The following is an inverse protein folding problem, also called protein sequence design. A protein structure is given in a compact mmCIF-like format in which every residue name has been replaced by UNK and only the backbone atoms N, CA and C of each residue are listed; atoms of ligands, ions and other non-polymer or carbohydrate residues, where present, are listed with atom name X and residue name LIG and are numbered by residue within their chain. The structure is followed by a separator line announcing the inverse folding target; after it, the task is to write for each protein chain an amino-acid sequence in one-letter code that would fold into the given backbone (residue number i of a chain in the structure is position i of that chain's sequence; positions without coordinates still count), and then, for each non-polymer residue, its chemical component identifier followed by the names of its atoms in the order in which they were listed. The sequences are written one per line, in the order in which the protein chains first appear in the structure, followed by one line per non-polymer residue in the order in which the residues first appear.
data_IF_738132340193
#
_entry.id   IF_738132340193
#
_cell.length_a   1.000
_cell.length_b   1.000
_cell.length_c   1.000
_cell.angle_alpha   90.00
_cell.angle_beta   90.00
_cell.angle_gamma   90.00
#
_symmetry.space_group_name_H-M   'P 1'
#
loop_
_entity.id
_entity.type
_entity.pdbx_description
1 polymer ?
#
# COMPACT_ATOMS: atom_id res chain seq x y z
N UNK A 1 -24.05 13.66 -9.84
CA UNK A 1 -24.47 14.22 -8.41
C UNK A 1 -23.45 14.29 -7.48
N UNK A 2 -23.38 15.59 -6.93
CA UNK A 2 -22.19 16.27 -6.43
C UNK A 2 -21.62 15.69 -4.86
N UNK A 3 -21.11 14.64 -4.58
CA UNK A 3 -20.64 13.94 -3.43
C UNK A 3 -20.14 14.79 -2.52
N UNK A 4 -19.82 15.60 -2.70
CA UNK A 4 -19.26 17.15 -2.02
C UNK A 4 -20.84 17.19 -0.86
N UNK A 5 -22.03 17.46 -0.77
CA UNK A 5 -22.91 17.69 -0.12
C UNK A 5 -23.19 16.94 0.70
N UNK A 6 -23.24 15.31 0.97
CA UNK A 6 -23.45 14.13 1.61
C UNK A 6 -22.50 14.03 2.81
N UNK A 7 -21.12 14.62 2.42
CA UNK A 7 -19.71 14.92 3.71
C UNK A 7 -20.24 16.17 4.69
N UNK A 8 -20.74 16.57 4.76
CA UNK A 8 -21.51 18.34 5.31
C UNK A 8 -22.51 18.00 6.15
N UNK A 9 -23.42 16.84 5.73
CA UNK A 9 -24.28 16.73 6.61
C UNK A 9 -24.38 15.68 7.67
N UNK A 10 -23.41 14.79 7.28
CA UNK A 10 -22.71 13.53 8.26
C UNK A 10 -21.77 14.09 9.22
N UNK A 11 -21.20 14.75 9.12
CA UNK A 11 -19.68 15.46 9.66
C UNK A 11 -20.14 16.18 10.80
N UNK A 12 -21.37 16.96 10.63
CA UNK A 12 -22.22 18.21 11.56
C UNK A 12 -22.54 17.27 12.84
N UNK A 13 -23.71 16.17 12.18
CA UNK A 13 -24.18 15.15 13.32
C UNK A 13 -23.37 14.23 14.32
N UNK A 14 -22.17 14.15 13.49
CA UNK A 14 -21.59 13.76 14.37
C UNK A 14 -20.31 14.62 15.61
N UNK A 15 -20.17 15.72 15.23
CA UNK A 15 -19.59 16.23 15.62
C UNK A 15 -20.34 17.31 16.93
N UNK A 16 -22.06 16.80 16.38
CA UNK A 16 -23.04 17.68 17.97
C UNK A 16 -23.32 16.30 18.58
N UNK A 17 -23.41 15.20 18.21
CA UNK A 17 -22.94 14.43 19.12
C UNK A 17 -21.77 14.13 20.62
N UNK A 18 -20.90 14.08 19.66
CA UNK A 18 -19.37 14.83 20.76
C UNK A 18 -19.51 15.57 21.45
N UNK A 19 -20.45 16.58 21.22
CA UNK A 19 -20.63 17.85 22.63
C UNK A 19 -21.85 17.48 23.86
N UNK A 20 -22.28 16.41 23.45
CA UNK A 20 -23.15 16.34 24.16
C UNK A 20 -22.93 15.06 25.67
N UNK A 21 -21.75 14.65 25.73
CA UNK A 21 -21.26 14.56 27.09
C UNK A 21 -20.01 13.33 26.82
N UNK A 22 -19.25 13.51 27.65
CA UNK A 22 -18.55 12.30 28.28
C UNK A 22 -17.48 11.20 26.93
N UNK A 23 -17.61 11.56 26.13
CA UNK A 23 -16.79 10.74 25.14
C UNK A 23 -15.16 11.27 25.36
N UNK A 24 -14.72 10.28 26.41
CA UNK A 24 -13.29 9.85 26.30
C UNK A 24 -12.39 9.41 25.66
N UNK A 25 -12.88 9.93 24.06
CA UNK A 25 -11.96 8.76 22.89
C UNK A 25 -10.45 9.41 22.94
N UNK A 26 -9.74 9.05 23.41
CA UNK A 26 -8.14 8.96 23.50
C UNK A 26 -8.11 7.79 22.20
N UNK A 27 -8.73 7.38 21.58
CA UNK A 27 -8.20 6.60 20.31
C UNK A 27 -7.71 7.66 19.76
N UNK A 28 -6.38 8.57 20.10
CA UNK A 28 -5.65 9.29 19.37
C UNK A 28 -5.28 8.30 17.68
N UNK A 29 -6.16 9.68 16.64
CA UNK A 29 -6.13 9.00 15.59
C UNK A 29 -4.74 8.42 14.96
N UNK A 30 -3.37 9.31 15.86
CA UNK A 30 -1.96 8.18 15.63
C UNK A 30 -2.33 6.56 15.78
N UNK A 31 -3.16 6.48 16.29
CA UNK A 31 -3.40 4.91 17.17
C UNK A 31 -3.68 3.57 16.27
N UNK A 32 -4.32 3.67 15.04
CA UNK A 32 -5.03 2.92 14.42
C UNK A 32 -4.36 2.11 12.95
N UNK A 33 -4.17 1.19 13.46
CA UNK A 33 -2.87 0.21 12.72
C UNK A 33 -3.96 -0.05 10.81
N UNK A 34 -5.11 -0.36 10.95
CA UNK A 34 -5.84 -0.44 10.01
C UNK A 34 -5.31 1.19 8.85
N UNK A 35 -5.37 2.09 9.57
CA UNK A 35 -4.92 3.18 8.81
C UNK A 35 -3.61 3.12 8.84
N UNK A 36 -2.97 2.90 9.40
CA UNK A 36 -1.63 2.44 8.83
C UNK A 36 -1.07 1.82 7.64
N UNK A 37 -1.81 0.54 7.81
CA UNK A 37 -1.94 -0.27 6.47
C UNK A 37 -2.35 0.22 4.93
N UNK A 38 -2.94 1.07 5.63
CA UNK A 38 -3.91 1.81 4.43
C UNK A 38 -2.30 3.18 3.85
N UNK A 39 -2.07 3.32 4.94
CA UNK A 39 -1.00 4.03 4.68
C UNK A 39 0.51 3.87 4.30
N UNK A 40 0.78 2.37 4.23
CA UNK A 40 1.43 1.48 3.43
C UNK A 40 1.42 1.37 2.00
N UNK A 41 0.10 0.83 1.90
CA UNK A 41 -0.39 0.48 0.63
C UNK A 41 -0.26 1.81 -0.07
N UNK A 42 -0.53 3.42 0.21
CA UNK A 42 -0.16 4.55 -0.07
C UNK A 42 1.18 4.74 -0.60
N UNK A 43 2.14 4.47 -0.02
CA UNK A 43 3.19 5.09 0.07
C UNK A 43 3.99 3.68 -0.95
N UNK A 44 3.87 2.77 -1.34
CA UNK A 44 3.93 1.82 -2.15
C UNK A 44 3.68 2.13 -3.32
N UNK A 45 2.22 2.43 -3.71
CA UNK A 45 1.71 2.84 -4.77
C UNK A 45 2.56 3.83 -5.53
N UNK A 46 2.52 5.36 -4.46
CA UNK A 46 3.01 6.02 -4.90
C UNK A 46 4.68 6.10 -5.31
N UNK A 47 5.02 5.11 -4.65
CA UNK A 47 6.65 4.96 -5.04
C UNK A 47 6.80 4.05 -6.62
N UNK A 48 5.73 2.97 -6.40
CA UNK A 48 5.37 2.12 -7.99
C UNK A 48 4.99 3.35 -8.92
N UNK A 49 4.55 4.32 -8.74
CA UNK A 49 4.19 5.03 -9.59
C UNK A 49 4.82 5.92 -10.23
N UNK A 50 5.87 6.69 -9.18
CA UNK A 50 7.38 7.07 -10.13
C UNK A 50 8.24 6.90 -10.45
N UNK A 51 8.39 5.37 -10.13
CA UNK A 51 8.93 4.31 -10.80
C UNK A 51 8.46 4.07 -11.81
N UNK A 52 7.58 4.20 -12.80
CA UNK A 52 7.09 3.28 -13.57
C UNK A 52 6.92 4.98 -14.63
N UNK A 53 6.75 6.15 -13.92
CA UNK A 53 7.27 7.55 -14.87
C UNK A 53 8.57 7.56 -15.51
N UNK A 54 9.40 7.34 -14.43
CA UNK A 54 10.80 7.17 -14.90
C UNK A 54 11.25 6.06 -15.69
N UNK A 55 10.76 5.05 -15.97
CA UNK A 55 10.75 3.95 -16.87
C UNK A 55 10.05 4.20 -17.74
N UNK A 56 8.62 4.44 -18.47
CA UNK A 56 8.34 5.35 -19.37
C UNK A 56 8.69 6.44 -19.78
N UNK A 57 9.27 7.18 -19.41
CA UNK A 57 10.51 8.66 -19.72
C UNK A 57 11.59 7.40 -20.63
N UNK A 58 12.26 6.90 -19.92
CA UNK A 58 13.55 6.14 -20.64
C UNK A 58 12.92 5.73 -21.66
N UNK A 59 12.25 4.16 -21.42
CA UNK A 59 11.40 3.39 -22.87
C UNK A 59 11.16 4.27 -23.44
N UNK A 60 10.24 4.39 -23.03
CA UNK A 60 9.05 5.34 -24.29
C UNK A 60 9.32 6.53 -24.85
N UNK A 61 9.58 7.36 -23.96
CA UNK A 61 10.09 8.79 -24.84
C UNK A 61 11.29 8.74 -25.19
N UNK A 62 12.33 8.50 -24.80
CA UNK A 62 13.89 8.53 -25.05
C UNK A 62 14.08 7.24 -25.59
N UNK A 63 13.20 6.40 -25.38
CA UNK A 63 13.97 5.13 -26.52
C UNK A 63 14.71 4.18 -25.98
N UNK A 64 15.41 4.40 -24.99
CA UNK A 64 16.95 3.67 -24.31
C UNK A 64 16.04 2.71 -23.58
N UNK A 65 16.67 1.40 -23.87
CA UNK A 65 16.93 0.52 -22.71
C UNK A 65 17.15 0.41 -21.70
N UNK A 66 15.98 -0.47 -20.71
CA UNK A 66 15.77 -0.22 -19.43
C UNK A 66 17.28 -0.99 -18.57
N UNK A 67 18.27 -0.38 -17.53
CA UNK A 67 18.98 -1.09 -16.59
C UNK A 67 18.71 -2.22 -16.47
N UNK A 68 19.47 -3.34 -16.25
CA UNK A 68 18.96 -4.66 -15.95
C UNK A 68 18.88 -4.33 -14.21
N UNK A 69 19.18 -3.49 -13.87
CA UNK A 69 19.45 -3.32 -12.37
C UNK A 69 17.04 -2.79 -11.94
N UNK A 70 16.81 -1.86 -12.59
CA UNK A 70 15.99 -1.08 -12.87
C UNK A 70 14.82 -2.00 -13.17
N UNK A 71 14.70 -3.26 -13.90
CA UNK A 71 14.41 -4.21 -13.97
C UNK A 71 13.91 -5.05 -13.14
N UNK A 72 14.87 -5.32 -12.31
CA UNK A 72 15.18 -6.47 -11.24
C UNK A 72 14.40 -5.49 -10.09
N UNK A 73 14.53 -4.01 -9.92
CA UNK A 73 14.45 -3.39 -9.10
C UNK A 73 12.56 -3.05 -8.91
N UNK A 74 12.23 -3.34 -10.16
CA UNK A 74 11.22 -3.10 -10.55
C UNK A 74 10.09 -4.01 -10.12
N UNK A 75 10.45 -5.68 -10.56
CA UNK A 75 10.05 -6.70 -10.21
C UNK A 75 10.01 -6.79 -8.96
N UNK A 76 11.08 -7.03 -7.79
CA UNK A 76 11.33 -6.57 -6.56
C UNK A 76 9.88 -6.04 -5.86
N UNK A 77 10.02 -4.64 -6.01
CA UNK A 77 9.03 -3.77 -5.48
C UNK A 77 7.91 -4.20 -5.87
N UNK A 78 7.30 -4.52 -6.60
CA UNK A 78 5.35 -5.10 -7.53
C UNK A 78 5.54 -6.22 -6.72
N UNK A 79 6.55 -7.13 -6.65
CA UNK A 79 6.26 -8.34 -5.91
C UNK A 79 6.06 -7.85 -3.91
N UNK A 80 6.79 -7.08 -3.95
CA UNK A 80 6.48 -6.93 -2.51
C UNK A 80 5.19 -6.19 -2.00
N UNK A 81 4.76 -5.13 -2.96
CA UNK A 81 3.78 -4.51 -2.81
C UNK A 81 2.30 -5.47 -2.93
N UNK A 82 2.30 -6.54 -3.86
CA UNK A 82 1.58 -7.45 -4.28
C UNK A 82 1.25 -8.49 -2.57
N UNK A 83 2.44 -8.90 -2.01
CA UNK A 83 2.16 -9.96 -0.85
C UNK A 83 1.88 -8.72 0.21
N UNK A 84 1.85 -7.47 0.51
CA UNK A 84 1.71 -6.49 1.38
C UNK A 84 0.25 -6.28 1.30
N UNK A 85 -0.15 -5.96 0.21
CA UNK A 85 -1.69 -5.81 0.01
C UNK A 85 -2.48 -6.87 0.28
N UNK A 86 -2.09 -8.02 -0.77
CA UNK A 86 -2.70 -9.43 -0.18
C UNK A 86 -2.87 -10.00 1.45
N UNK A 87 -1.76 -9.65 2.26
CA UNK A 87 -1.71 -9.91 4.01
C UNK A 87 -2.79 -8.55 4.37
N UNK A 88 -2.63 -7.56 3.82
CA UNK A 88 -3.68 -6.18 4.47
C UNK A 88 -5.09 -6.77 4.14
N UNK A 89 -5.73 -7.16 3.22
CA UNK A 89 -6.77 -7.73 2.36
C UNK A 89 -7.46 -8.92 3.43
N UNK A 90 -6.45 -10.19 3.70
CA UNK A 90 -6.29 -11.04 4.06
C UNK A 90 -6.53 -10.49 6.15
N UNK A 91 -5.98 -9.77 6.68
CA UNK A 91 -6.64 -9.19 7.81
C UNK A 91 -7.68 -8.87 7.94
N UNK A 92 -8.39 -7.68 6.73
CA UNK A 92 -9.67 -7.00 7.04
C UNK A 92 -10.32 -8.38 7.36
N UNK A 93 -10.24 -9.11 6.17
CA UNK A 93 -11.56 -10.32 6.21
C UNK A 93 -11.86 -11.65 7.08
N UNK A 94 -10.33 -11.30 7.68
CA UNK A 94 -10.66 -12.74 8.59
C UNK A 94 -10.55 -12.06 10.48
N UNK A 95 -10.03 -10.52 10.38
CA UNK A 95 -10.02 -10.19 11.50
C UNK A 95 -10.99 -9.10 12.06
N UNK A 96 -10.62 -8.20 11.43
CA UNK A 96 -11.24 -6.79 11.73
C UNK A 96 -12.71 -6.97 11.14
N UNK A 97 -13.15 -6.91 9.48
CA UNK A 97 -14.64 -7.09 9.29
C UNK A 97 -15.68 -8.17 10.24
N UNK A 98 -15.30 -9.29 10.74
CA UNK A 98 -15.80 -10.13 11.84
C UNK A 98 -15.48 -9.61 13.15
N UNK A 99 -15.21 -8.61 13.37
CA UNK A 99 -14.94 -8.39 14.64
C UNK A 99 -15.90 -7.31 14.61
N UNK A 100 -15.90 -6.27 13.55
CA UNK A 100 -17.46 -5.32 13.41
C UNK A 100 -18.39 -5.87 13.50
N UNK A 101 -18.68 -6.90 12.60
CA UNK A 101 -19.79 -7.36 12.37
C UNK A 101 -20.11 -8.14 13.41
N UNK A 102 -19.79 -8.73 14.89
CA UNK A 102 -20.04 -9.34 15.77
C UNK A 102 -20.93 -8.40 16.36
N UNK A 103 -20.87 -6.86 16.43
CA UNK A 103 -21.44 -5.85 16.89
C UNK A 103 -22.60 -4.99 16.10
N UNK A 104 -22.29 -5.06 14.21
CA UNK A 104 -22.95 -4.14 13.76
C UNK A 104 -23.49 -4.77 12.61
N UNK A 105 -24.50 -4.58 12.29
CA UNK A 105 -24.72 -4.73 10.41
C UNK A 105 -23.78 -3.28 9.68
N UNK A 106 -22.77 -4.01 8.76
CA UNK A 106 -21.76 -3.36 8.41
C UNK A 106 -22.78 -2.55 7.03
N UNK A 107 -22.42 -1.45 7.18
CA UNK A 107 -22.97 -0.62 5.41
C UNK A 107 -22.40 -1.67 4.13
N UNK A 108 -23.23 -1.86 2.94
CA UNK A 108 -23.04 -2.97 2.60
C UNK A 108 -21.87 -2.06 1.28
N UNK A 109 -22.20 -1.00 1.19
CA UNK A 109 -20.93 0.10 1.15
C UNK A 109 -19.43 -0.16 0.91
N UNK A 110 -19.17 -0.38 2.33
CA UNK A 110 -17.63 -0.95 3.19
C UNK A 110 -17.65 -2.48 2.72
N UNK A 111 -18.58 -3.10 2.02
CA UNK A 111 -18.54 -4.79 1.62
C UNK A 111 -17.95 -4.53 0.54
N UNK A 112 -18.63 -3.93 0.12
CA UNK A 112 -19.05 -4.03 -1.40
C UNK A 112 -18.17 -3.22 -2.79
N UNK A 113 -16.57 -3.53 -2.20
CA UNK A 113 -15.52 -3.56 -3.29
C UNK A 113 -15.42 -4.85 -3.65
N UNK A 114 -15.45 -4.38 -5.59
CA UNK A 114 -15.57 -5.71 -6.08
C UNK A 114 -13.64 -6.27 -6.30
N UNK A 115 -13.25 -7.02 -4.97
CA UNK A 115 -12.06 -7.50 -4.46
C UNK A 115 -11.75 -8.07 -5.98
N UNK A 116 -12.64 -9.22 -6.40
CA UNK A 116 -12.40 -9.98 -7.81
C UNK A 116 -11.40 -9.50 -8.80
N UNK A 117 -12.29 -8.32 -8.78
CA UNK A 117 -11.54 -7.34 -10.15
C UNK A 117 -10.64 -6.51 -9.58
N UNK A 118 -10.04 -6.18 -8.19
CA UNK A 118 -9.27 -5.66 -7.97
C UNK A 118 -8.21 -6.88 -7.95
N UNK A 119 -8.03 -7.96 -7.51
CA UNK A 119 -7.23 -9.09 -7.17
C UNK A 119 -6.67 -9.33 -9.13
N UNK A 120 -7.63 -9.46 -9.95
CA UNK A 120 -7.40 -9.35 -11.72
C UNK A 120 -6.09 -8.27 -12.16
N UNK A 121 -6.92 -7.50 -11.36
CA UNK A 121 -5.59 -6.63 -12.06
C UNK A 121 -4.84 -6.67 -11.45
N UNK A 122 -4.84 -6.60 -10.03
CA UNK A 122 -3.18 -6.67 -9.56
C UNK A 122 -2.07 -8.00 -10.00
N UNK A 123 -3.07 -9.02 -10.36
CA UNK A 123 -2.19 -10.34 -10.87
C UNK A 123 -1.91 -10.17 -12.84
N UNK A 124 -2.45 -9.43 -12.95
CA UNK A 124 -1.82 -8.69 -14.33
C UNK A 124 -0.98 -7.58 -14.03
N UNK A 125 -1.08 -6.80 -13.58
CA UNK A 125 0.53 -5.56 -13.09
C UNK A 125 1.82 -6.87 -12.66
N UNK A 126 1.56 -7.99 -12.07
CA UNK A 126 2.56 -8.71 -11.70
C UNK A 126 2.49 -9.05 -12.78
N UNK A 127 1.96 -9.78 -13.55
CA UNK A 127 2.36 -10.52 -14.80
C UNK A 127 3.10 -9.78 -15.84
N UNK A 128 2.57 -8.60 -16.06
CA UNK A 128 3.47 -7.82 -16.65
C UNK A 128 4.68 -7.29 -16.48
N UNK A 129 4.48 -6.83 -15.21
CA UNK A 129 5.98 -6.59 -14.87
C UNK A 129 6.95 -8.22 -14.62
N UNK A 130 6.56 -9.13 -14.40
CA UNK A 130 7.60 -10.20 -14.86
C UNK A 130 8.28 -10.76 -16.01
N UNK A 131 7.08 -10.05 -16.49
CA UNK A 131 7.88 -10.52 -17.77
C UNK A 131 8.41 -9.06 -19.13
N UNK A 132 8.51 -8.51 -17.59
CA UNK A 132 9.40 -7.18 -18.55
C UNK A 132 10.71 -7.58 -19.03
N UNK A 133 11.19 -6.83 -19.86
CA UNK A 133 12.03 -7.22 -20.54
C UNK A 133 13.23 -6.25 -20.74
N UNK A 134 14.90 -6.21 -20.60
CA UNK A 134 15.88 -5.12 -20.41
C UNK A 134 15.79 -4.39 -21.95
N UNK A 135 15.53 -4.70 -22.85
CA UNK A 135 15.35 -4.22 -24.18
C UNK A 135 14.73 -3.19 -24.86
N UNK A 136 14.72 -2.03 -25.87
CA UNK A 136 14.12 -1.23 -26.23
C UNK A 136 12.86 -1.74 -27.14
N UNK A 137 12.42 -3.02 -26.89
CA UNK A 137 11.52 -3.43 -27.81
C UNK A 137 10.34 -2.88 -28.08
N UNK A 138 9.28 -3.33 -28.97
CA UNK A 138 7.93 -2.64 -28.81
C UNK A 138 7.19 -3.24 -28.18
N UNK A 139 7.68 -4.74 -27.87
CA UNK A 139 6.58 -5.49 -26.95
C UNK A 139 7.55 -4.95 -25.21
N UNK A 140 8.69 -4.72 -24.86
CA UNK A 140 9.12 -3.61 -23.85
C UNK A 140 8.18 -2.54 -23.38
N UNK A 141 8.57 -1.81 -24.50
CA UNK A 141 7.50 -0.47 -24.49
C UNK A 141 5.90 -0.16 -24.33
N UNK A 142 5.41 -1.32 -24.97
CA UNK A 142 3.72 -1.47 -24.41
C UNK A 142 3.65 -2.02 -23.43
N UNK A 143 4.68 -3.23 -22.75
CA UNK A 143 4.49 -3.52 -21.37
C UNK A 143 4.92 -2.25 -19.86
N UNK A 144 5.01 -1.65 -20.55
CA UNK A 144 5.75 -0.28 -19.48
C UNK A 144 4.31 0.74 -19.60
N UNK A 145 3.77 0.48 -20.80
CA UNK A 145 3.04 1.66 -21.15
C UNK A 145 1.62 0.85 -19.99
N UNK A 146 1.02 -0.54 -20.35
CA UNK A 146 0.35 -1.22 -19.80
C UNK A 146 0.72 -1.21 -18.21
N UNK A 147 1.79 -1.35 -17.88
CA UNK A 147 2.26 -1.69 -16.24
C UNK A 147 1.31 0.08 -15.43
N UNK A 148 1.97 0.66 -16.35
CA UNK A 148 1.69 2.54 -15.80
C UNK A 148 -0.32 2.78 -15.73
N UNK A 149 -0.58 2.21 -16.94
CA UNK A 149 -2.08 2.32 -16.81
C UNK A 149 -2.48 1.55 -15.46
N UNK A 150 -2.13 0.19 -15.51
CA UNK A 150 -2.74 -0.63 -14.76
C UNK A 150 -2.63 -0.30 -13.14
N UNK A 151 -1.61 0.11 -12.52
CA UNK A 151 -1.32 0.97 -11.38
C UNK A 151 -2.20 2.31 -11.21
N UNK A 152 -2.50 3.17 -12.69
CA UNK A 152 -3.23 3.93 -12.57
C UNK A 152 -4.14 4.01 -11.60
N UNK A 153 -5.32 3.09 -12.29
CA UNK A 153 -6.35 2.69 -12.01
C UNK A 153 -6.22 1.56 -10.39
N UNK A 154 -5.44 0.82 -10.21
CA UNK A 154 -5.44 -0.12 -9.27
C UNK A 154 -5.09 1.46 -8.21
N UNK A 155 -4.25 2.42 -8.34
CA UNK A 155 -4.14 3.08 -7.47
C UNK A 155 -5.46 4.25 -6.94
N UNK A 156 -6.43 4.51 -8.06
CA UNK A 156 -7.34 5.00 -7.65
C UNK A 156 -8.47 3.72 -7.19
N UNK A 157 -8.37 2.92 -7.68
CA UNK A 157 -9.41 1.86 -6.88
C UNK A 157 -9.11 1.65 -5.40
N UNK A 158 -7.70 1.44 -4.98
CA UNK A 158 -7.69 1.31 -3.81
C UNK A 158 -8.05 2.28 -2.70
N UNK A 159 -7.29 3.54 -3.70
CA UNK A 159 -7.83 4.69 -2.18
C UNK A 159 -8.98 5.12 -2.23
N UNK A 160 -10.16 5.13 -2.99
CA UNK A 160 -11.30 5.18 -3.31
C UNK A 160 -11.67 4.11 -1.84
N UNK A 161 -11.44 2.86 -2.03
CA UNK A 161 -12.07 1.65 -0.35
C UNK A 161 -11.21 2.04 0.31
N UNK A 162 -9.81 2.56 0.27
CA UNK A 162 -9.43 2.81 1.81
C UNK A 162 -10.24 4.00 2.79
N UNK A 163 -10.23 5.51 1.39
CA UNK A 163 -10.84 6.32 1.62
C UNK A 163 -12.57 5.70 2.65
N UNK A 164 -13.34 5.15 1.95
CA UNK A 164 -14.46 4.90 2.55
C UNK A 164 -14.22 3.75 3.74
N UNK A 165 -13.02 3.16 4.20
CA UNK A 165 -13.27 2.47 5.30
C UNK A 165 -12.62 3.54 6.09
N UNK A 166 -11.82 4.12 5.99
CA UNK A 166 -11.76 5.07 7.09
C UNK A 166 -12.82 6.36 7.55
N UNK A 167 -13.88 6.56 6.47
CA UNK A 167 -14.64 7.41 6.55
C UNK A 167 -15.32 6.99 7.57
N UNK A 168 -15.78 5.37 7.06
CA UNK A 168 -17.10 4.98 7.74
C UNK A 168 -16.36 4.01 8.58
N UNK A 169 -15.87 2.85 8.50
CA UNK A 169 -15.10 2.05 9.56
C UNK A 169 -14.75 2.37 10.47
N UNK A 170 -13.60 3.19 10.38
CA UNK A 170 -13.17 3.99 11.70
C UNK A 170 -14.28 4.83 12.77
N UNK A 171 -15.07 5.51 12.73
CA UNK A 171 -15.75 6.35 13.33
C UNK A 171 -16.44 5.07 14.31
N UNK A 172 -17.12 3.66 13.13
CA UNK A 172 -18.15 2.74 13.97
C UNK A 172 -17.48 1.88 14.92
N UNK A 173 -15.79 1.54 14.43
CA UNK A 173 -14.97 1.03 15.68
C UNK A 173 -14.54 1.28 16.72
N UNK A 174 -14.47 2.94 16.77
CA UNK A 174 -14.18 4.08 17.80
C UNK A 174 -15.58 4.20 18.65
N UNK A 175 -16.94 4.10 18.40
CA UNK A 175 -18.25 4.07 18.39
C UNK A 175 -18.54 3.00 19.15
N UNK A 176 -18.26 1.62 18.85
CA UNK A 176 -18.52 0.39 19.50
C UNK A 176 -17.51 -0.55 19.70
N UNK A 177 -16.37 -0.22 20.02
CA UNK A 177 -15.16 -1.06 20.61
C UNK A 177 -14.48 -0.04 21.48
N UNK A 178 -13.49 -0.91 22.41
CA UNK A 178 -12.95 0.05 23.53
C UNK A 178 -11.82 0.03 22.81
N UNK A 179 -11.00 1.46 23.37
CA UNK A 179 -9.45 1.42 22.89
C UNK A 179 -8.82 -0.16 23.37
N UNK A 180 -9.07 -0.79 24.17
CA UNK A 180 -8.52 -1.75 24.81
C UNK A 180 -8.87 -3.05 23.64
N UNK A 181 -10.50 -3.50 23.25
CA UNK A 181 -10.63 -4.48 22.49
C UNK A 181 -9.74 -4.22 21.03
N UNK A 182 -10.22 -2.91 20.21
CA UNK A 182 -9.38 -2.70 19.28
C UNK A 182 -7.75 -2.84 19.34
N UNK A 183 -7.24 -2.67 20.30
CA UNK A 183 -5.63 -3.30 20.58
C UNK A 183 -5.46 -4.08 20.90
N UNK A 184 -6.86 -5.57 20.97
CA UNK A 184 -6.32 -6.37 21.48
C UNK A 184 -6.25 -7.41 20.00
N UNK A 185 -7.32 -6.97 19.06
CA UNK A 185 -7.22 -7.01 17.65
C UNK A 185 -6.26 -7.45 17.17
N UNK A 186 -5.67 -5.73 17.06
CA UNK A 186 -4.43 -5.75 16.30
C UNK A 186 -3.01 -6.02 17.36
N UNK A 187 -2.94 -6.09 18.50
CA UNK A 187 -2.21 -8.01 18.92
C UNK A 187 -2.00 -9.04 18.49
N UNK A 188 -3.35 -9.10 18.07
CA UNK A 188 -3.66 -10.46 17.64
C UNK A 188 -2.84 -10.43 16.13
N UNK A 189 -3.28 -9.38 15.43
CA UNK A 189 -2.66 -9.31 14.16
C UNK A 189 -1.36 -9.25 13.75
N UNK A 190 -0.73 -8.39 14.69
CA UNK A 190 0.95 -8.53 14.62
C UNK A 190 1.28 -9.91 15.09
N UNK A 191 0.58 -10.01 16.55
CA UNK A 191 1.43 -11.29 16.76
C UNK A 191 1.46 -12.68 15.48
N UNK A 192 0.93 -12.22 14.46
CA UNK A 192 0.56 -13.27 13.22
C UNK A 192 1.53 -12.63 12.12
N UNK A 193 2.16 -11.56 12.25
CA UNK A 193 2.80 -10.95 11.01
C UNK A 193 4.81 -11.74 11.02
N UNK A 194 5.06 -12.22 9.87
CA UNK A 194 6.50 -12.49 9.97
C UNK A 194 7.42 -10.92 10.12
N UNK A 195 8.62 -10.97 10.35
CA UNK A 195 9.34 -9.57 10.27
C UNK A 195 9.49 -8.83 8.81
N UNK A 196 8.99 -9.59 7.84
CA UNK A 196 9.23 -8.54 7.06
C UNK A 196 7.52 -8.10 6.59
N UNK A 197 6.78 -8.78 6.81
CA UNK A 197 5.18 -8.11 6.84
C UNK A 197 4.80 -6.86 7.85
N UNK A 198 6.18 -7.16 8.72
CA UNK A 198 5.62 -6.12 9.96
C UNK A 198 6.70 -5.03 9.24
N UNK A 199 7.87 -5.23 8.74
CA UNK A 199 8.71 -4.20 7.61
C UNK A 199 7.72 -2.99 6.93
N UNK A 200 7.03 -4.17 6.00
CA UNK A 200 6.16 -3.43 4.90
C UNK A 200 5.43 -2.45 5.87
N UNK A 201 4.39 -2.95 6.82
CA UNK A 201 3.27 -1.72 7.62
C UNK A 201 4.04 -1.00 8.37
N UNK A 202 5.07 -0.94 8.74
CA UNK A 202 5.56 -0.13 9.75
C UNK A 202 6.63 1.11 8.08
N UNK A 203 6.68 0.73 7.06
CA UNK A 203 7.51 1.49 5.93
C UNK A 203 7.14 3.22 6.10
N UNK A 204 5.88 3.47 6.01
CA UNK A 204 5.49 4.72 6.23
C UNK A 204 6.44 6.02 7.46
N UNK A 205 6.38 5.20 8.44
CA UNK A 205 6.78 5.92 9.64
C UNK A 205 8.27 6.38 9.61
N UNK A 206 8.70 7.10 10.50
CA UNK A 206 9.74 7.52 10.98
C UNK A 206 10.73 6.78 12.06
N UNK A 207 11.74 6.66 12.15
CA UNK A 207 12.15 5.46 13.36
C UNK A 207 11.29 5.54 14.61
N UNK A 208 11.65 6.64 15.28
CA UNK A 208 11.12 7.07 16.69
C UNK A 208 9.70 6.46 16.37
N UNK A 209 9.27 6.91 15.70
CA UNK A 209 7.50 6.25 15.11
C UNK A 209 7.46 4.47 15.32
N UNK A 210 8.06 4.00 14.38
CA UNK A 210 8.21 2.59 14.70
C UNK A 210 8.52 2.18 16.06
N UNK A 211 9.75 2.41 16.86
CA UNK A 211 9.70 2.45 17.93
C UNK A 211 8.51 2.26 18.77
N UNK A 212 8.22 3.43 18.78
CA UNK A 212 6.86 3.59 19.38
C UNK A 212 5.41 2.77 19.26
N UNK A 213 5.70 2.45 17.77
CA UNK A 213 4.18 1.55 17.60
C UNK A 213 4.79 -0.01 17.87
N UNK A 214 5.66 -0.60 18.07
CA UNK A 214 6.26 -1.83 18.66
C UNK A 214 6.54 -1.55 20.20
N UNK A 215 6.64 -0.59 20.71
CA UNK A 215 6.36 -0.59 22.32
C UNK A 215 4.62 -0.73 22.56
N UNK A 216 3.76 0.16 22.04
CA UNK A 216 2.21 0.03 22.15
C UNK A 216 2.01 -0.92 21.78
N UNK A 217 2.14 -2.22 20.83
CA UNK A 217 1.41 -3.73 20.61
C UNK A 217 2.16 -4.46 21.73
N UNK A 218 3.03 -4.10 22.92
CA UNK A 218 3.37 -4.76 24.27
C UNK A 218 5.08 -5.86 23.47
N UNK A 219 5.70 -5.39 22.33
CA UNK A 219 6.62 -6.09 21.68
C UNK A 219 7.58 -6.21 22.82
N UNK A 220 8.45 -6.81 23.64
CA UNK A 220 9.45 -6.19 24.65
C UNK A 220 10.22 -5.46 24.07
N UNK A 221 11.09 -4.08 24.66
CA UNK A 221 12.18 -3.66 24.52
C UNK A 221 13.43 -3.79 23.86
N UNK A 222 13.95 -5.14 24.89
CA UNK A 222 14.84 -6.01 24.27
C UNK A 222 14.90 -6.68 23.12
N UNK A 223 13.71 -6.88 22.52
CA UNK A 223 13.45 -7.61 21.34
C UNK A 223 13.41 -6.88 19.72
N UNK A 224 12.41 -5.04 20.46
CA UNK A 224 12.52 -4.74 19.41
C UNK A 224 14.16 -4.21 19.10
N UNK A 225 14.75 -4.32 20.30
CA UNK A 225 16.10 -3.27 19.69
C UNK A 225 17.26 -4.47 19.05
N UNK A 226 17.16 -5.33 19.62
CA UNK A 226 18.15 -6.87 18.58
C UNK A 226 17.57 -7.06 17.61
N UNK A 227 16.24 -7.46 17.72
CA UNK A 227 15.80 -8.32 16.41
C UNK A 227 15.22 -7.51 15.49
N UNK A 228 13.82 -6.59 15.87
CA UNK A 228 12.90 -6.05 15.27
C UNK A 228 13.78 -4.89 14.20
N UNK A 229 14.06 -3.99 15.36
CA UNK A 229 14.60 -2.66 14.26
C UNK A 229 15.95 -2.72 13.79
N UNK A 230 16.94 -4.00 13.93
CA UNK A 230 17.64 -3.71 12.95
C UNK A 230 17.33 -4.66 11.74
N UNK A 231 16.09 -5.76 11.69
CA UNK A 231 15.52 -6.03 10.68
C UNK A 231 14.91 -5.04 9.99
N UNK A 232 14.30 -3.97 10.70
CA UNK A 232 13.58 -3.16 10.30
C UNK A 232 14.44 -2.50 9.22
N UNK A 233 14.90 -1.93 9.66
CA UNK A 233 16.41 -1.17 9.12
C UNK A 233 17.09 -1.87 7.98
N UNK A 234 17.30 -2.98 7.89
CA UNK A 234 17.77 -3.76 6.95
C UNK A 234 16.83 -3.86 5.41
N UNK A 235 15.23 -3.91 5.70
CA UNK A 235 14.12 -4.51 4.99
C UNK A 235 14.11 -2.44 4.40
N UNK A 236 14.27 -1.33 5.21
CA UNK A 236 14.01 -0.42 4.95
C UNK A 236 14.96 0.07 3.64
N UNK A 237 15.81 -0.38 4.03
CA UNK A 237 17.68 0.00 3.33
C UNK A 237 17.56 -0.93 1.99
N UNK A 238 17.07 -1.92 2.18
CA UNK A 238 16.57 -2.51 0.58
C UNK A 238 15.39 -1.82 0.07
N UNK A 239 14.58 -1.96 0.59
CA UNK A 239 13.25 -1.19 -0.20
C UNK A 239 13.30 0.28 -0.60
N UNK A 240 13.58 0.95 0.66
CA UNK A 240 13.61 2.83 0.04
C UNK A 240 14.63 3.53 -1.06
N UNK A 241 15.96 2.51 -0.26
CA UNK A 241 16.59 2.68 -1.76
C UNK A 241 16.17 2.07 -2.94
N UNK A 242 15.76 0.96 -3.25
CA UNK A 242 15.68 0.65 -4.59
C UNK A 242 14.19 1.48 -5.03
N UNK A 243 13.12 2.10 -3.62
CA UNK A 243 12.07 2.83 -4.38
C UNK A 243 12.96 4.36 -4.71
N UNK A 244 14.26 4.75 -4.07
CA UNK A 244 15.11 6.34 -4.77
C UNK A 244 15.46 5.92 -5.73
N UNK A 245 16.20 4.95 -5.93
CA UNK A 245 17.28 4.33 -7.21
C UNK A 245 15.73 4.17 -8.39
N UNK A 246 14.92 3.72 -8.37
CA UNK A 246 13.76 3.48 -8.87
C UNK A 246 13.06 5.09 -9.72
N UNK A 247 12.63 5.80 -8.42
CA UNK A 247 12.20 6.98 -8.92
C UNK A 247 13.37 8.04 -9.84
N UNK A 248 14.70 8.24 -9.03
CA UNK A 248 15.37 8.67 -9.95
C UNK A 248 15.92 8.16 -11.43
N UNK A 249 16.13 6.94 -11.52
CA UNK A 249 16.36 6.32 -12.65
C UNK A 249 17.79 6.12 -12.58
N UNK A 250 18.72 6.42 -11.35
CA UNK A 250 19.67 6.36 -11.02
C UNK A 250 20.44 5.11 -10.12
N UNK A 251 21.22 4.01 -10.67
CA UNK A 251 21.38 3.34 -9.12
C UNK A 251 22.17 4.15 -8.45
N UNK A 252 22.08 4.58 -7.15
CA UNK A 252 22.77 4.93 -5.83
C UNK A 252 23.80 4.09 -5.48
N UNK A 253 25.54 5.14 -5.37
CA UNK A 253 26.40 4.07 -5.55
C UNK A 253 26.81 3.02 -3.99
N UNK A 254 26.97 1.97 -3.71
CA UNK A 254 26.91 0.85 -2.63
C UNK A 254 27.70 2.62 -1.89
N UNK A 255 26.66 3.12 -0.54
CA UNK A 255 27.18 3.74 0.27
C UNK A 255 28.37 2.61 1.50
N UNK A 256 29.35 3.17 1.58
CA UNK A 256 30.73 2.73 1.78
C UNK A 256 30.38 0.84 2.77
N UNK A 257 30.39 -0.01 2.31
CA UNK A 257 29.97 -0.79 2.98
C UNK A 257 30.83 -1.69 4.19
N UNK A 258 31.09 -0.95 5.03
CA UNK A 258 31.65 -1.14 6.52
C UNK A 258 30.59 -2.63 7.32
N UNK A 259 31.39 -3.91 6.25
CA UNK A 259 31.06 -5.06 6.58
C UNK A 259 29.62 -5.61 6.05
N UNK A 260 29.08 -6.03 5.21
CA UNK A 260 28.06 -6.45 4.81
C UNK A 260 28.50 -7.88 3.03
N UNK A 261 28.67 -9.02 3.55
CA UNK A 261 29.04 -9.75 2.54
C UNK A 261 27.45 -9.95 1.65
N UNK A 262 27.92 -9.77 0.18
CA UNK A 262 26.41 -9.96 -0.75
C UNK A 262 25.94 -11.50 -0.66
N UNK A 263 26.25 -12.32 0.16
CA UNK A 263 25.20 -13.24 0.43
C UNK A 263 24.20 -13.88 1.51
N UNK A 264 23.87 -12.71 1.99
CA UNK A 264 22.25 -12.27 2.32
C UNK A 264 21.09 -12.03 1.62
N UNK A 265 21.12 -12.54 0.20
CA UNK A 265 19.90 -12.53 -0.67
C UNK A 265 19.19 -12.83 0.52
N UNK A 266 17.64 -11.81 0.00
CA UNK A 266 16.33 -12.37 1.37
C UNK A 266 15.94 -13.86 0.48
N UNK A 267 16.05 -14.63 1.65
CA UNK A 267 15.66 -15.74 1.77
C UNK A 267 14.76 -16.45 0.65
N UNK A 268 14.88 -17.24 -0.53
CA UNK A 268 13.32 -17.40 -1.28
C UNK A 268 12.30 -17.21 -0.62
N UNK A 269 11.84 -16.07 -0.54
CA UNK A 269 10.39 -16.42 0.00
C UNK A 269 9.34 -17.20 -0.86
N UNK A 270 9.65 -18.04 -2.01
CA UNK A 270 8.65 -18.74 -2.48
C UNK A 270 8.53 -20.31 -2.09
N UNK A 271 7.52 -19.76 -0.96
CA UNK A 271 6.28 -21.21 -0.43
C UNK A 271 5.39 -20.57 -1.09
N UNK A 272 5.13 -21.77 -1.75
CA UNK A 272 4.33 -21.92 -2.83
C UNK A 272 2.83 -21.66 -2.58
N UNK A 273 2.49 -20.86 -3.25
CA UNK A 273 0.52 -20.75 -3.90
C UNK A 273 0.77 -21.04 -4.84
N UNK A 274 0.30 -22.33 -4.82
CA UNK A 274 -0.18 -23.10 -6.25
C UNK A 274 -1.15 -22.17 -6.95
N UNK A 275 -0.51 -21.26 -7.77
CA UNK A 275 -2.06 -20.62 -8.83
C UNK A 275 -2.61 -21.67 -9.76
N UNK A 276 -3.81 -21.52 -9.21
CA UNK A 276 -4.98 -22.14 -9.98
C UNK A 276 -4.97 -21.72 -11.06
N UNK A 277 -5.22 -22.54 -12.59
CA UNK A 277 -4.93 -21.83 -13.85
C UNK A 277 -6.09 -20.39 -13.92
N UNK A 278 -5.95 -19.71 -14.29
CA UNK A 278 -6.95 -18.26 -14.92
C UNK A 278 -7.71 -18.67 -16.03
N UNK A 279 -9.04 -18.81 -15.99
CA UNK A 279 -10.13 -18.98 -17.23
C UNK A 279 -9.88 -17.65 -18.07
N UNK A 280 -10.63 -17.88 -19.11
CA UNK A 280 -10.59 -17.16 -20.07
C UNK A 280 -11.52 -16.20 -20.43
N UNK A 281 -12.09 -15.87 -19.02
CA UNK A 281 -12.93 -14.74 -18.50
C UNK A 281 -12.40 -13.19 -18.10
N UNK A 282 -11.23 -13.54 -17.92
CA UNK A 282 -10.38 -12.06 -17.65
C UNK A 282 -10.32 -11.19 -18.92
N UNK A 283 -10.55 -11.38 -19.98
CA UNK A 283 -10.06 -10.30 -21.17
C UNK A 283 -11.49 -9.73 -21.50
N UNK A 284 -12.76 -10.33 -21.14
CA UNK A 284 -13.91 -9.66 -21.39
C UNK A 284 -14.29 -8.09 -20.45
N UNK A 285 -13.71 -8.20 -19.39
CA UNK A 285 -14.04 -7.85 -18.53
C UNK A 285 -12.72 -6.66 -18.49
N UNK A 286 -11.84 -6.52 -18.83
CA UNK A 286 -10.79 -5.87 -19.36
C UNK A 286 -11.16 -5.17 -20.81
N UNK A 287 -11.58 -5.22 -21.66
CA UNK A 287 -12.43 -4.71 -22.70
C UNK A 287 -13.28 -4.06 -22.15
N UNK A 288 -13.97 -4.05 -21.42
CA UNK A 288 -14.90 -3.46 -21.03
C UNK A 288 -14.27 -2.09 -20.01
N UNK A 289 -13.36 -2.43 -19.25
CA UNK A 289 -12.57 -1.16 -18.81
C UNK A 289 -11.84 -0.06 -19.42
N UNK A 290 -11.29 -0.77 -20.90
CA UNK A 290 -10.93 0.18 -21.50
C UNK A 290 -12.00 0.54 -22.30
N UNK A 291 -12.80 0.39 -22.83
CA UNK A 291 -14.20 1.19 -23.07
C UNK A 291 -14.86 2.09 -21.81
N UNK A 292 -15.00 2.20 -20.73
CA UNK A 292 -15.22 2.64 -19.42
C UNK A 292 -14.56 3.80 -19.57
N UNK A 293 -13.15 4.08 -19.53
CA UNK A 293 -12.52 4.95 -19.70
C UNK A 293 -12.02 5.95 -21.13
N UNK A 294 -13.42 7.07 -20.93
CA UNK A 294 -12.93 8.02 -22.01
C UNK A 294 -11.50 8.46 -21.07
N UNK A 295 -10.80 9.09 -22.41
CA UNK A 295 -9.64 9.77 -22.38
C UNK A 295 -10.31 11.41 -21.89
N UNK A 296 -10.48 11.40 -20.60
CA UNK A 296 -10.75 12.89 -19.94
C UNK A 296 -9.80 13.17 -19.31
N UNK A 297 -8.78 14.47 -20.12
CA UNK A 297 -7.75 15.09 -19.57
C UNK A 297 -8.65 15.62 -18.35
N UNK A 298 -8.89 15.40 -17.10
CA UNK A 298 -9.23 15.88 -15.66
C UNK A 298 -7.29 16.11 -15.31
N UNK A 299 -7.34 17.64 -15.59
CA UNK A 299 -5.96 18.24 -15.39
C UNK A 299 -6.88 18.68 -13.65
N UNK A 300 -6.04 17.27 -13.04
CA UNK A 300 -6.18 17.80 -11.47
C UNK A 300 -4.88 18.86 -11.05
N UNK A 301 -5.41 20.02 -11.33
CA UNK A 301 -4.27 20.73 -10.00
C UNK A 301 -4.00 20.47 -8.63
N UNK A 302 -2.95 19.75 -8.57
CA UNK A 302 -2.10 19.25 -7.47
C UNK A 302 -1.20 20.36 -7.18
N UNK A 303 -1.85 21.29 -6.32
CA UNK A 303 -1.18 22.65 -5.80
C UNK A 303 0.53 22.02 -4.70
N UNK A 304 0.97 21.26 -5.18
CA UNK A 304 2.37 21.70 -4.21
C UNK A 304 2.77 22.77 -3.44
N UNK A 305 1.74 22.30 -1.87
CA UNK A 305 2.56 23.31 -0.86
C UNK A 305 4.17 23.31 -0.99
N UNK A 306 4.98 23.91 -1.08
CA UNK A 306 6.52 24.12 -1.02
C UNK A 306 6.23 25.03 0.70
N UNK A 307 7.08 24.24 1.24
CA UNK A 307 7.42 24.84 2.97
C UNK A 307 8.42 26.36 2.45
N UNK A 308 7.49 27.60 2.90
CA UNK A 308 8.28 28.66 2.62
C UNK A 308 9.50 28.80 3.28
N UNK A 309 10.26 29.15 2.86
CA UNK A 309 11.61 30.08 3.85
C UNK A 309 11.20 30.94 4.63
N UNK A 310 11.84 31.10 5.80
CA UNK A 310 11.87 31.75 6.55
C UNK A 310 13.06 33.35 6.03
N UNK A 311 12.70 34.23 5.91
CA UNK A 311 13.49 35.31 5.95
C UNK A 311 12.77 36.25 7.51
#
# INVERSE_FOLDING_TARGET
MNSSWMYRCCVSKSAAQAKAGKFNLPIVARANRWKLGHDAIRYDLDAIMSALETANATLVVRGRALPGWQVEALRSTVRSFYLGLHMHLAHKRTVLFPMLSARLVLPSKMLDYDEATLMALLDRVRGLCEGLDITASPTAKAAVRELYAGFFVLRTLLRQQMEREEVLGLPLLRMHFTAREAAAAERKLISQMRPADLAWLLRPLAEAEKKETLTRVGVPGLFQKLVLLPALRRADRAVLRTHRELASGEKLGRVGSGLWRDGDRFGNVGGGIQSQAQPRAAKAQVQALDQALPCAALEIKWRRRRPGHLD
#
